data_IF_040737407446
#
_entry.id   IF_040737407446
#
_cell.length_a   1.000
_cell.length_b   1.000
_cell.length_c   1.000
_cell.angle_alpha   90.00
_cell.angle_beta   90.00
_cell.angle_gamma   90.00
#
_symmetry.space_group_name_H-M   'P 1'
#
loop_
_entity.id
_entity.type
_entity.pdbx_description
1 polymer ?
#
# COMPACT_ATOMS: atom_id res chain seq x y z
N UNK A 1 -59.26 9.19 -39.15
CA UNK A 1 -58.58 7.78 -40.28
C UNK A 1 -57.68 7.86 -41.07
N UNK A 2 -56.71 6.59 -40.55
CA UNK A 2 -55.29 6.56 -40.92
C UNK A 2 -54.75 6.37 -42.36
N UNK A 3 -53.81 6.87 -42.68
CA UNK A 3 -53.48 6.92 -44.17
C UNK A 3 -53.66 5.55 -44.99
N UNK A 4 -53.01 4.53 -44.29
CA UNK A 4 -52.96 3.04 -44.55
C UNK A 4 -54.64 2.60 -44.39
N UNK A 5 -55.51 2.93 -43.98
CA UNK A 5 -56.82 2.54 -43.75
C UNK A 5 -57.65 2.93 -45.27
N UNK A 6 -56.75 3.92 -45.90
CA UNK A 6 -57.15 4.28 -47.13
C UNK A 6 -57.08 3.34 -48.50
N UNK A 7 -57.61 3.11 -49.43
CA UNK A 7 -57.31 1.63 -50.30
C UNK A 7 -56.32 2.27 -51.44
N UNK A 8 -56.87 3.91 -51.74
CA UNK A 8 -55.92 4.08 -52.98
C UNK A 8 -54.51 5.10 -52.13
N UNK A 9 -54.36 5.29 -51.61
CA UNK A 9 -53.73 5.58 -50.96
C UNK A 9 -52.63 4.44 -50.76
N UNK A 10 -52.83 3.01 -50.20
CA UNK A 10 -52.06 2.18 -50.47
C UNK A 10 -51.34 1.31 -51.96
N UNK A 11 -52.52 1.48 -52.70
CA UNK A 11 -52.12 1.36 -54.13
C UNK A 11 -50.88 2.17 -54.51
N UNK A 12 -51.21 3.80 -54.60
CA UNK A 12 -50.37 4.75 -54.62
C UNK A 12 -48.62 4.61 -54.31
N UNK A 13 -48.13 3.91 -53.08
CA UNK A 13 -47.08 3.98 -52.36
C UNK A 13 -46.39 2.63 -52.39
N UNK A 14 -47.78 1.47 -52.93
CA UNK A 14 -46.94 0.29 -52.81
C UNK A 14 -45.61 -0.28 -53.11
N UNK A 15 -45.64 0.29 -54.42
CA UNK A 15 -43.98 -0.09 -54.95
C UNK A 15 -43.13 0.68 -54.45
N UNK A 16 -43.37 1.69 -54.43
CA UNK A 16 -42.00 2.62 -53.25
C UNK A 16 -41.75 2.24 -51.90
N UNK A 17 -42.85 1.77 -51.25
CA UNK A 17 -42.75 0.93 -50.01
C UNK A 17 -41.50 -0.52 -50.01
N UNK A 18 -42.32 -1.62 -51.26
CA UNK A 18 -41.03 -2.37 -51.44
C UNK A 18 -39.98 -2.33 -52.03
N UNK A 19 -39.69 -1.17 -52.64
CA UNK A 19 -38.49 -0.41 -52.76
C UNK A 19 -37.71 -0.14 -52.08
N UNK A 20 -38.18 0.72 -50.93
CA UNK A 20 -37.07 0.80 -49.93
C UNK A 20 -37.42 0.32 -48.74
N UNK A 21 -37.88 -1.03 -48.88
CA UNK A 21 -38.03 -2.58 -48.36
C UNK A 21 -36.35 -3.11 -48.34
N UNK A 22 -36.39 -3.50 -50.02
CA UNK A 22 -35.32 -3.62 -50.67
C UNK A 22 -33.90 -3.09 -50.43
N UNK A 23 -34.23 -1.88 -50.59
CA UNK A 23 -33.05 -0.99 -50.04
C UNK A 23 -32.86 -1.54 -48.54
N UNK A 24 -33.51 -0.83 -47.56
CA UNK A 24 -33.39 -1.36 -46.28
C UNK A 24 -32.82 -2.71 -45.49
N UNK A 25 -33.38 -3.62 -46.24
CA UNK A 25 -32.88 -5.23 -45.57
C UNK A 25 -31.81 -5.17 -45.45
N UNK A 26 -30.32 -5.03 -46.32
CA UNK A 26 -29.01 -5.74 -46.01
C UNK A 26 -28.37 -4.25 -44.96
N UNK A 27 -28.75 -3.51 -44.76
CA UNK A 27 -28.52 -2.98 -43.92
C UNK A 27 -29.32 -2.82 -42.43
N UNK A 28 -30.48 -3.10 -42.09
CA UNK A 28 -31.16 -4.15 -41.09
C UNK A 28 -30.39 -5.34 -40.99
N UNK A 29 -30.20 -6.43 -42.13
CA UNK A 29 -29.27 -7.33 -40.97
C UNK A 29 -28.15 -7.38 -40.75
N UNK A 30 -27.44 -6.15 -41.60
CA UNK A 30 -25.71 -6.32 -41.36
C UNK A 30 -25.87 -5.79 -39.42
N UNK A 31 -26.86 -4.54 -39.28
CA UNK A 31 -27.03 -4.15 -37.93
C UNK A 31 -27.31 -5.26 -36.78
N UNK A 32 -28.70 -6.30 -37.32
CA UNK A 32 -28.98 -7.92 -36.57
C UNK A 32 -27.69 -8.32 -36.39
N UNK A 33 -26.98 -8.50 -37.47
CA UNK A 33 -25.34 -9.46 -37.07
C UNK A 33 -24.46 -8.81 -36.02
N UNK A 34 -24.16 -7.26 -36.18
CA UNK A 34 -23.63 -7.00 -35.63
C UNK A 34 -24.19 -6.44 -34.05
N UNK A 35 -25.35 -6.34 -34.14
CA UNK A 35 -26.15 -6.53 -32.31
C UNK A 35 -25.76 -8.14 -31.53
N UNK A 36 -26.13 -9.86 -32.62
CA UNK A 36 -26.02 -10.54 -31.86
C UNK A 36 -24.81 -11.01 -31.88
N UNK A 37 -24.02 -10.44 -32.41
CA UNK A 37 -22.38 -10.57 -32.21
C UNK A 37 -21.83 -10.16 -31.07
N UNK A 38 -22.11 -8.45 -30.91
CA UNK A 38 -22.13 -8.12 -29.45
C UNK A 38 -22.46 -8.86 -28.18
N UNK A 39 -23.73 -9.13 -28.50
CA UNK A 39 -24.89 -9.67 -27.18
C UNK A 39 -24.35 -11.35 -27.45
N UNK A 40 -23.61 -11.89 -27.87
CA UNK A 40 -23.54 -13.26 -28.02
C UNK A 40 -23.05 -13.81 -26.66
N UNK A 41 -22.07 -13.07 -26.10
CA UNK A 41 -21.43 -13.42 -24.76
C UNK A 41 -21.83 -12.04 -23.63
N UNK A 42 -23.03 -11.31 -23.05
CA UNK A 42 -23.25 -10.84 -22.57
C UNK A 42 -22.49 -10.86 -20.96
N UNK A 43 -22.86 -12.31 -20.69
CA UNK A 43 -22.10 -13.00 -19.58
C UNK A 43 -21.01 -12.83 -19.26
N UNK A 44 -20.21 -13.27 -20.25
CA UNK A 44 -18.58 -12.96 -19.87
C UNK A 44 -18.27 -11.42 -20.22
N UNK A 45 -18.88 -10.45 -20.91
CA UNK A 45 -18.33 -9.40 -20.63
C UNK A 45 -18.55 -8.81 -19.70
N UNK A 46 -20.60 -8.89 -19.01
CA UNK A 46 -20.22 -8.43 -17.90
C UNK A 46 -19.41 -9.25 -16.43
N UNK A 47 -18.92 -10.52 -16.76
CA UNK A 47 -18.55 -10.79 -15.76
C UNK A 47 -17.05 -10.21 -15.68
N UNK A 48 -16.10 -10.02 -16.90
CA UNK A 48 -15.10 -9.23 -16.82
C UNK A 48 -15.18 -7.81 -16.40
N UNK A 49 -16.21 -7.03 -16.67
CA UNK A 49 -16.49 -6.04 -16.01
C UNK A 49 -16.63 -5.92 -14.37
N UNK A 50 -17.66 -6.87 -13.61
CA UNK A 50 -17.50 -7.04 -12.50
C UNK A 50 -16.62 -7.55 -11.49
N UNK A 51 -15.25 -8.11 -12.23
CA UNK A 51 -14.08 -8.35 -11.85
C UNK A 51 -13.47 -7.04 -11.95
N UNK A 52 -12.93 -6.44 -13.02
CA UNK A 52 -12.67 -5.13 -12.96
C UNK A 52 -12.90 -3.91 -12.20
N UNK A 53 -14.22 -3.85 -11.90
CA UNK A 53 -14.68 -3.38 -10.95
C UNK A 53 -14.65 -3.61 -9.82
N UNK A 54 -14.46 -4.97 -9.02
CA UNK A 54 -14.11 -5.47 -7.34
C UNK A 54 -12.62 -5.15 -7.41
N UNK A 55 -11.91 -5.43 -8.67
CA UNK A 55 -10.47 -5.66 -8.06
C UNK A 55 -9.81 -3.96 -7.97
N UNK A 56 -10.53 -2.94 -8.90
CA UNK A 56 -10.50 -1.46 -8.97
C UNK A 56 -10.77 -1.01 -7.37
N UNK A 57 -11.99 -1.40 -7.00
CA UNK A 57 -12.29 -0.72 -5.60
C UNK A 57 -11.55 -1.72 -4.24
N UNK A 58 -11.09 -2.91 -4.53
CA UNK A 58 -10.08 -2.88 -3.51
C UNK A 58 -8.64 -2.58 -3.59
N UNK A 59 -8.12 -2.16 -5.03
CA UNK A 59 -7.32 -1.17 -5.03
C UNK A 59 -7.17 -0.05 -4.15
N UNK A 60 -8.47 1.14 -4.54
CA UNK A 60 -8.26 2.27 -4.00
C UNK A 60 -8.56 2.46 -2.36
N UNK A 61 -9.86 0.93 -2.16
CA UNK A 61 -9.64 0.96 -0.59
C UNK A 61 -8.30 0.31 0.00
N UNK A 62 -7.41 -0.21 -0.47
CA UNK A 62 -5.59 -0.44 0.19
C UNK A 62 -5.07 0.62 0.19
N UNK A 63 -5.01 1.55 -0.79
CA UNK A 63 -4.61 2.62 -0.92
C UNK A 63 -4.98 3.99 -0.63
N UNK A 64 -6.33 4.40 0.19
CA UNK A 64 -6.93 4.74 1.02
C UNK A 64 -6.39 4.18 2.36
N UNK A 65 -6.64 3.33 2.79
CA UNK A 65 -6.03 2.28 4.26
C UNK A 65 -4.86 2.81 4.65
N UNK A 66 -3.77 2.76 3.74
CA UNK A 66 -2.55 3.19 3.70
C UNK A 66 -2.23 4.64 3.62
N UNK A 67 -3.12 5.58 3.19
CA UNK A 67 -2.93 7.28 3.62
C UNK A 67 -3.47 7.17 4.78
N UNK A 68 -4.57 6.46 5.38
CA UNK A 68 -5.04 7.11 6.56
C UNK A 68 -3.95 6.45 7.71
N UNK A 69 -3.35 5.13 7.70
CA UNK A 69 -2.05 4.55 8.40
C UNK A 69 -1.24 6.13 8.56
N UNK A 70 -0.62 6.34 7.66
CA UNK A 70 0.07 7.44 7.62
C UNK A 70 -0.39 8.71 8.47
N UNK A 71 -1.80 8.77 9.21
CA UNK A 71 -2.53 10.29 8.74
C UNK A 71 -2.72 10.91 8.02
N UNK A 72 -2.86 10.64 6.38
CA UNK A 72 -3.11 11.44 5.43
C UNK A 72 -4.59 11.60 5.34
N UNK A 73 -5.14 12.25 4.44
CA UNK A 73 -6.68 12.17 3.84
C UNK A 73 -6.94 12.60 3.01
N UNK A 74 -5.79 11.85 2.00
CA UNK A 74 -5.48 11.88 0.35
C UNK A 74 -5.43 10.71 -0.36
N UNK A 75 -6.08 10.09 -0.79
CA UNK A 75 -5.90 8.91 -1.87
C UNK A 75 -4.11 8.94 -2.07
N UNK A 76 -3.56 7.75 -1.78
CA UNK A 76 -2.13 7.63 -2.48
C UNK A 76 -2.34 7.28 -3.65
N UNK A 77 -1.39 7.63 -4.44
CA UNK A 77 -1.10 6.88 -5.76
C UNK A 77 0.28 5.93 -5.54
N UNK A 78 0.44 5.05 -7.11
CA UNK A 78 1.00 4.17 -7.29
C UNK A 78 2.30 4.48 -7.16
N UNK A 79 3.42 3.64 -6.25
CA UNK A 79 4.80 4.41 -6.52
C UNK A 79 5.41 4.70 -7.68
N UNK A 80 5.81 5.49 -8.44
CA UNK A 80 6.57 5.62 -9.06
C UNK A 80 7.91 5.66 -9.06
N UNK A 81 8.52 5.33 -10.11
CA UNK A 81 10.23 5.33 -10.07
C UNK A 81 10.95 6.50 -10.35
N UNK A 82 9.97 7.51 -10.85
CA UNK A 82 10.66 8.84 -11.25
C UNK A 82 10.39 9.96 -9.99
N UNK A 83 9.46 9.74 -8.92
CA UNK A 83 9.50 10.02 -7.69
C UNK A 83 10.56 9.43 -6.47
N UNK A 84 10.49 8.57 -7.16
CA UNK A 84 11.70 7.65 -5.99
C UNK A 84 12.90 8.52 -6.13
N UNK A 85 13.52 8.50 -7.92
CA UNK A 85 14.73 9.24 -7.94
C UNK A 85 14.74 10.56 -8.05
N UNK A 86 13.78 11.29 -8.10
CA UNK A 86 13.92 12.76 -7.64
C UNK A 86 13.81 13.13 -6.17
N UNK A 87 13.00 12.18 -4.97
CA UNK A 87 13.34 12.68 -4.04
C UNK A 87 14.53 11.43 -3.02
N UNK A 88 15.48 11.19 -3.70
CA UNK A 88 16.69 10.94 -3.53
C UNK A 88 17.70 11.64 -4.41
N UNK A 89 17.22 12.33 -4.99
CA UNK A 89 18.07 13.81 -5.68
C UNK A 89 18.07 15.03 -4.59
N UNK A 90 16.90 15.18 -3.66
CA UNK A 90 16.92 16.23 -2.90
C UNK A 90 18.27 16.12 -1.64
N UNK A 91 18.33 17.20 -1.33
CA UNK A 91 19.82 17.54 -0.27
C UNK A 91 18.72 18.01 0.35
N UNK A 92 18.25 17.88 1.47
CA UNK A 92 18.27 18.24 3.47
C UNK A 92 19.43 18.95 3.71
N UNK A 93 19.19 20.07 4.39
CA UNK A 93 20.19 20.63 5.16
C UNK A 93 20.57 19.65 6.37
N UNK A 94 21.95 19.46 6.44
CA UNK A 94 22.94 18.90 7.28
C UNK A 94 22.36 18.57 8.86
N UNK A 95 22.09 20.03 9.49
CA UNK A 95 21.24 20.25 10.60
C UNK A 95 19.76 19.39 11.02
N UNK A 96 19.32 19.18 10.38
CA UNK A 96 18.03 18.28 10.46
C UNK A 96 18.65 16.81 11.40
N UNK A 97 19.84 16.16 10.82
CA UNK A 97 19.93 14.97 11.43
C UNK A 97 20.55 15.35 12.75
N UNK A 98 22.00 16.16 12.83
CA UNK A 98 22.38 16.34 13.89
C UNK A 98 21.30 16.69 14.85
N UNK A 99 20.57 18.25 14.82
CA UNK A 99 19.63 18.25 15.47
C UNK A 99 18.26 17.69 16.15
N UNK A 100 18.02 16.59 15.39
CA UNK A 100 17.24 15.24 15.76
C UNK A 100 18.04 14.10 16.66
N UNK A 101 19.14 13.93 16.55
CA UNK A 101 20.10 13.24 17.75
C UNK A 101 20.38 13.73 18.54
N UNK A 102 21.05 15.31 18.82
CA UNK A 102 20.69 16.24 20.18
C UNK A 102 19.28 16.31 20.61
N UNK A 103 18.54 16.13 20.26
CA UNK A 103 16.52 15.84 20.91
C UNK A 103 16.98 15.19 21.72
N UNK A 104 17.13 14.11 20.95
CA UNK A 104 16.23 12.20 21.38
C UNK A 104 17.77 12.76 22.19
N UNK A 105 19.14 12.71 22.36
CA UNK A 105 20.64 12.55 23.70
C UNK A 105 19.40 13.07 24.60
N UNK A 106 19.29 14.58 24.72
CA UNK A 106 18.65 15.74 25.93
C UNK A 106 17.25 14.70 26.24
N UNK A 107 16.72 13.96 25.74
CA UNK A 107 15.32 13.45 26.11
C UNK A 107 15.71 11.69 26.70
N UNK A 108 16.63 11.26 26.42
CA UNK A 108 17.34 10.03 27.18
C UNK A 108 17.86 10.49 28.62
N UNK A 109 18.49 11.81 28.33
CA UNK A 109 19.58 11.95 29.81
C UNK A 109 18.58 12.77 30.61
N UNK A 110 17.29 13.24 29.98
CA UNK A 110 16.02 14.12 30.88
C UNK A 110 15.74 12.82 31.93
N UNK A 111 15.00 13.46 33.33
CA UNK A 111 14.78 12.24 34.07
C UNK A 111 13.28 12.59 34.05
N UNK A 112 12.90 10.89 34.30
CA UNK A 112 11.75 10.57 34.16
C UNK A 112 10.34 10.82 35.25
N UNK A 113 11.39 11.56 36.35
CA UNK A 113 10.42 12.02 37.70
C UNK A 113 9.76 13.58 37.23
N UNK A 114 8.59 13.79 37.25
CA UNK A 114 7.81 15.14 36.97
C UNK A 114 8.06 16.16 38.16
N UNK A 115 9.13 17.12 37.94
CA UNK A 115 9.82 18.49 38.25
C UNK A 115 11.05 18.58 38.40
N UNK A 116 11.34 17.55 37.49
CA UNK A 116 13.22 18.10 37.37
C UNK A 116 13.57 19.22 36.08
N UNK A 117 12.52 19.24 35.44
CA UNK A 117 12.30 20.34 34.46
C UNK A 117 12.62 21.60 34.66
N UNK A 118 13.94 22.54 35.12
CA UNK A 118 13.47 23.77 35.66
C UNK A 118 15.06 24.29 36.59
N UNK A 119 15.83 23.49 36.09
CA UNK A 119 17.12 23.69 37.36
C UNK A 119 18.53 23.62 36.66
N UNK A 120 19.36 24.58 36.58
CA UNK A 120 20.48 25.08 36.00
C UNK A 120 21.30 24.83 37.26
N UNK A 121 21.24 23.91 37.96
CA UNK A 121 21.79 23.23 39.39
C UNK A 121 22.32 21.79 39.07
N UNK A 122 22.10 21.06 38.41
CA UNK A 122 22.15 19.70 38.64
C UNK A 122 23.69 19.15 37.90
N UNK A 123 24.77 20.02 37.41
CA UNK A 123 25.70 19.52 37.86
C UNK A 123 26.27 19.25 38.69
N UNK A 124 26.06 19.66 40.17
CA UNK A 124 26.88 20.06 41.65
C UNK A 124 25.64 18.33 42.19
N UNK A 125 24.35 18.42 41.68
CA UNK A 125 24.07 16.91 42.18
C UNK A 125 23.89 15.73 41.51
N UNK A 126 24.14 16.05 40.30
CA UNK A 126 24.87 14.80 40.08
C UNK A 126 25.90 14.22 40.53
N UNK A 127 27.35 14.99 39.93
CA UNK A 127 28.11 14.57 40.84
C UNK A 127 28.38 13.83 42.58
N UNK A 128 27.47 14.79 43.02
CA UNK A 128 27.07 14.26 44.25
C UNK A 128 26.41 12.81 44.54
N UNK A 129 25.54 12.64 43.70
CA UNK A 129 25.13 11.15 43.58
C UNK A 129 25.63 10.18 43.14
N UNK A 130 26.69 10.49 42.01
CA UNK A 130 27.87 10.09 41.29
C UNK A 130 28.67 9.82 42.46
N UNK A 131 29.16 10.76 43.43
CA UNK A 131 30.50 10.38 44.70
C UNK A 131 30.05 9.39 45.58
N UNK A 132 28.67 9.54 45.73
CA UNK A 132 28.05 8.69 47.19
C UNK A 132 27.01 7.56 46.52
N UNK A 133 27.07 7.33 45.21
CA UNK A 133 27.16 5.69 44.54
C UNK A 133 28.33 5.16 45.03
N UNK A 134 28.17 4.12 45.82
CA UNK A 134 29.01 2.74 46.39
C UNK A 134 29.40 2.35 44.80
N UNK A 135 31.14 2.26 44.29
CA UNK A 135 31.31 1.42 43.39
C UNK A 135 31.00 0.09 42.94
N UNK A 136 29.96 -0.01 42.43
CA UNK A 136 30.00 -1.20 42.09
C UNK A 136 30.46 -1.65 40.84
N UNK A 137 31.59 -3.37 41.01
CA UNK A 137 32.40 -3.37 39.93
C UNK A 137 30.88 -4.72 39.26
N UNK A 138 30.39 -3.90 38.29
CA UNK A 138 28.94 -4.42 37.46
C UNK A 138 29.64 -6.18 37.41
N UNK A 139 30.91 -6.37 37.03
CA UNK A 139 31.38 -8.08 36.82
C UNK A 139 31.12 -8.81 38.05
N UNK A 140 31.71 -8.48 38.93
CA UNK A 140 31.73 -8.75 41.00
C UNK A 140 30.12 -8.70 41.04
N UNK A 141 28.94 -7.79 40.44
CA UNK A 141 27.70 -8.22 41.10
C UNK A 141 27.30 -8.85 40.01
N UNK A 142 27.55 -9.17 39.13
CA UNK A 142 27.13 -10.33 37.79
C UNK A 142 27.54 -11.56 38.13
N UNK A 143 28.57 -11.78 39.07
CA UNK A 143 28.86 -13.15 39.17
C UNK A 143 28.15 -13.37 40.92
N UNK A 144 28.44 -12.75 41.72
CA UNK A 144 27.40 -12.75 43.01
C UNK A 144 25.84 -13.28 42.59
N UNK A 145 25.42 -12.75 41.62
CA UNK A 145 23.91 -12.97 40.91
C UNK A 145 24.05 -14.58 40.43
N UNK A 146 25.13 -14.72 39.73
CA UNK A 146 25.14 -16.29 38.78
C UNK A 146 25.52 -17.33 39.73
N UNK A 147 25.71 -17.65 41.41
CA UNK A 147 25.92 -18.67 41.98
C UNK A 147 25.89 -20.02 41.06
N UNK A 148 26.68 -20.67 40.59
CA UNK A 148 26.44 -21.69 39.78
C UNK A 148 25.45 -22.52 39.12
N UNK A 149 24.42 -22.70 38.82
CA UNK A 149 23.77 -23.91 38.37
C UNK A 149 24.52 -24.15 37.06
N UNK A 150 25.21 -25.81 37.68
CA UNK A 150 25.91 -26.20 36.57
C UNK A 150 25.03 -26.76 35.91
N UNK A 151 25.08 -26.42 34.54
CA UNK A 151 24.20 -27.03 33.17
C UNK A 151 24.35 -28.63 33.28
N UNK A 152 23.03 -28.94 33.19
CA UNK A 152 22.47 -30.15 32.89
C UNK A 152 22.51 -30.73 31.73
N UNK A 153 23.91 -31.48 31.49
CA UNK A 153 23.63 -32.34 30.17
C UNK A 153 22.47 -33.32 29.43
N UNK A 154 21.92 -32.12 28.53
CA UNK A 154 21.38 -33.12 27.44
C UNK A 154 21.08 -31.96 26.38
N UNK A 155 21.24 -33.12 24.96
CA UNK A 155 21.05 -32.66 24.01
C UNK A 155 21.82 -31.47 23.00
N UNK A 156 22.51 -31.51 22.31
CA UNK A 156 23.28 -30.89 21.14
C UNK A 156 22.44 -31.91 19.94
N UNK A 157 21.45 -30.98 19.46
CA UNK A 157 20.76 -31.78 18.04
C UNK A 157 21.32 -30.05 17.48
N UNK A 158 22.40 -30.39 16.79
CA UNK A 158 22.80 -29.45 15.04
C UNK A 158 22.25 -29.78 14.09
N UNK A 159 21.54 -28.95 13.45
CA UNK A 159 20.81 -29.02 12.29
C UNK A 159 21.17 -28.26 11.60
N UNK A 160 22.30 -28.93 10.39
CA UNK A 160 22.88 -28.46 9.20
C UNK A 160 22.23 -28.25 8.84
N UNK A 161 22.20 -26.70 8.45
CA UNK A 161 21.74 -25.77 7.17
C UNK A 161 22.75 -25.97 5.99
N UNK A 162 22.08 -26.48 5.13
CA UNK A 162 23.03 -26.91 3.36
C UNK A 162 23.02 -25.49 3.06
N UNK A 163 23.76 -24.46 2.81
CA UNK A 163 24.09 -23.64 1.53
C UNK A 163 24.10 -24.09 0.25
N UNK A 164 23.09 -23.76 -0.49
CA UNK A 164 22.87 -24.10 -1.72
C UNK A 164 23.62 -22.72 -2.97
N UNK A 165 24.69 -22.75 -3.52
CA UNK A 165 25.15 -21.81 -4.33
C UNK A 165 25.63 -21.94 -5.81
N UNK A 166 24.95 -21.43 -6.80
CA UNK A 166 25.88 -21.54 -8.28
C UNK A 166 24.22 -22.12 -9.44
N UNK A 167 24.02 -21.22 -10.36
CA UNK A 167 25.47 -20.52 -10.92
C UNK A 167 23.99 -19.87 -12.16
N UNK A 168 24.77 -18.30 -12.58
CA UNK A 168 24.17 -18.08 -13.91
C UNK A 168 24.67 -18.60 -15.32
N UNK A 169 24.38 -18.72 -15.95
CA UNK A 169 24.65 -19.28 -17.65
C UNK A 169 24.44 -20.55 -17.98
N UNK A 170 23.86 -20.54 -19.46
CA UNK A 170 23.46 -20.24 -20.93
C UNK A 170 22.00 -19.59 -20.80
#
# INVERSE_FOLDING_TARGET
RGKLADPFYRLEHQEEDLQKKKEAEPVLVRLQRVSDARHSDDYALNKALRAKLRSQKKRVFEEESASRKMGLSIRLLPASEEDGATAAGVKFSSKFERNRKDKRALIKAASIFPGSSGSSSSNKKRLELESKRRKICAAAASNLLTQGFKPSSWSQDAVKKSASLNARKF
#
